data_IF_548561904791
#
_entry.id   IF_548561904791
#
_cell.length_a   1.000
_cell.length_b   1.000
_cell.length_c   1.000
_cell.angle_alpha   90.00
_cell.angle_beta   90.00
_cell.angle_gamma   90.00
#
_symmetry.space_group_name_H-M   'P 1'
#
loop_
_entity.id
_entity.type
_entity.pdbx_description
1 polymer ?
#
# COMPACT_ATOMS: atom_id res chain seq x y z
N UNK A 1 10.65 -20.01 5.72
CA UNK A 1 9.84 -19.30 4.77
C UNK A 1 9.88 -19.12 3.16
N UNK A 2 11.29 -19.40 2.48
CA UNK A 2 11.38 -19.21 1.61
C UNK A 2 10.42 -19.98 0.68
N UNK A 3 9.90 -21.31 0.77
CA UNK A 3 9.36 -22.01 -0.25
C UNK A 3 8.02 -21.24 -0.79
N UNK A 4 7.59 -20.24 -0.23
CA UNK A 4 6.30 -19.35 -0.04
C UNK A 4 6.68 -17.63 -1.42
N UNK A 5 7.87 -17.89 -1.90
CA UNK A 5 7.99 -16.96 -2.32
C UNK A 5 8.12 -17.13 -4.11
N UNK A 6 8.34 -19.13 -4.53
CA UNK A 6 8.20 -19.26 -6.02
C UNK A 6 6.82 -19.59 -6.44
N UNK A 7 5.85 -19.50 -5.79
CA UNK A 7 4.75 -19.92 -6.19
C UNK A 7 3.68 -19.01 -7.19
N UNK A 8 3.65 -17.77 -6.51
CA UNK A 8 3.48 -16.75 -7.31
C UNK A 8 3.95 -16.12 -9.02
N UNK A 9 4.92 -16.62 -8.95
CA UNK A 9 6.00 -16.74 -10.34
C UNK A 9 5.79 -17.78 -11.16
N UNK A 10 5.51 -18.43 -10.55
CA UNK A 10 5.07 -20.05 -11.66
C UNK A 10 3.96 -20.10 -12.18
N UNK A 11 2.93 -19.40 -11.40
CA UNK A 11 1.49 -18.84 -11.94
C UNK A 11 1.39 -17.91 -13.01
N UNK A 12 1.96 -16.74 -12.12
CA UNK A 12 2.41 -15.32 -12.98
C UNK A 12 2.84 -16.00 -14.61
N UNK A 13 4.38 -16.95 -14.67
CA UNK A 13 4.94 -17.56 -15.97
C UNK A 13 3.98 -18.20 -16.69
N UNK A 14 2.92 -19.62 -15.80
CA UNK A 14 1.92 -19.92 -16.79
C UNK A 14 1.05 -19.44 -17.55
N UNK A 15 1.01 -17.94 -16.98
CA UNK A 15 -0.48 -17.19 -16.97
C UNK A 15 0.24 -16.33 -18.42
N UNK A 16 1.80 -15.83 -18.25
CA UNK A 16 2.56 -15.01 -19.19
C UNK A 16 2.44 -16.02 -20.57
N UNK A 17 3.08 -17.08 -20.36
CA UNK A 17 3.10 -18.16 -21.08
C UNK A 17 1.63 -18.50 -22.32
N UNK A 18 0.58 -18.99 -21.54
CA UNK A 18 -0.44 -19.05 -21.99
C UNK A 18 -1.41 -18.01 -22.76
N UNK A 19 -1.63 -16.95 -21.60
CA UNK A 19 -2.27 -15.75 -22.01
C UNK A 19 -1.88 -14.63 -22.68
N UNK A 20 -0.82 -14.51 -21.65
CA UNK A 20 -0.44 -13.17 -22.42
C UNK A 20 0.28 -12.75 -23.48
N UNK A 21 0.99 -13.98 -24.08
CA UNK A 21 1.00 -14.29 -25.41
C UNK A 21 0.64 -14.40 -26.78
N UNK A 22 -1.10 -14.45 -26.27
CA UNK A 22 -2.30 -14.71 -26.68
C UNK A 22 -3.19 -13.74 -26.76
N UNK A 23 -2.61 -12.58 -25.67
CA UNK A 23 -3.37 -11.51 -25.85
C UNK A 23 -2.70 -10.26 -25.98
N UNK A 24 -1.79 -10.31 -26.55
CA UNK A 24 -0.71 -9.39 -26.61
C UNK A 24 -0.78 -8.38 -26.11
N UNK A 25 -0.91 -8.51 -24.59
CA UNK A 25 -0.63 -7.71 -23.20
C UNK A 25 0.40 -6.79 -23.94
N UNK A 26 0.14 -5.06 -23.87
CA UNK A 26 0.93 -4.29 -23.81
C UNK A 26 2.11 -3.94 -22.53
N UNK A 27 2.11 -4.75 -21.48
CA UNK A 27 2.52 -4.76 -20.29
C UNK A 27 3.23 -5.89 -20.40
N UNK A 28 3.63 -6.75 -21.23
CA UNK A 28 4.61 -8.18 -20.67
C UNK A 28 4.85 -8.28 -22.20
N UNK A 29 6.00 -8.32 -21.99
CA UNK A 29 6.99 -8.48 -22.91
C UNK A 29 7.50 -9.99 -23.18
N UNK A 30 6.41 -11.34 -23.65
CA UNK A 30 7.13 -12.65 -22.93
C UNK A 30 8.36 -13.23 -23.79
N UNK A 31 9.00 -12.41 -24.72
CA UNK A 31 10.58 -13.02 -24.77
C UNK A 31 11.59 -12.30 -23.94
N UNK A 32 10.99 -11.41 -22.62
CA UNK A 32 11.77 -11.22 -21.65
C UNK A 32 11.52 -11.92 -20.76
N UNK A 33 10.65 -13.36 -20.70
CA UNK A 33 10.69 -14.44 -19.44
C UNK A 33 11.05 -15.59 -19.78
N UNK A 34 12.48 -15.45 -20.33
CA UNK A 34 13.57 -16.80 -20.36
C UNK A 34 13.49 -17.56 -18.91
N UNK A 35 14.04 -18.97 -19.26
CA UNK A 35 14.15 -19.58 -17.56
C UNK A 35 15.42 -18.90 -17.34
N UNK A 36 16.31 -18.23 -17.78
CA UNK A 36 17.70 -17.56 -17.36
C UNK A 36 17.27 -16.41 -16.66
N UNK A 37 16.59 -15.74 -17.58
CA UNK A 37 15.97 -14.56 -16.42
C UNK A 37 15.26 -14.64 -15.15
N UNK A 38 14.30 -15.80 -15.28
CA UNK A 38 12.86 -16.39 -14.09
C UNK A 38 14.52 -16.52 -13.22
N UNK A 39 15.78 -16.80 -13.30
CA UNK A 39 16.59 -17.45 -12.07
C UNK A 39 17.37 -16.55 -11.66
N UNK A 40 17.55 -15.54 -12.86
CA UNK A 40 18.28 -13.96 -12.05
C UNK A 40 17.17 -13.55 -11.23
N UNK A 41 16.15 -12.96 -11.73
CA UNK A 41 14.72 -12.34 -11.00
C UNK A 41 14.68 -13.23 -9.42
N UNK A 42 14.71 -14.57 -9.27
CA UNK A 42 14.48 -14.99 -8.43
C UNK A 42 15.51 -14.92 -7.10
N UNK A 43 16.50 -14.69 -7.53
CA UNK A 43 17.70 -14.65 -6.46
C UNK A 43 17.69 -13.24 -6.32
N UNK A 44 17.84 -12.16 -7.60
CA UNK A 44 18.09 -10.89 -7.12
C UNK A 44 16.42 -9.93 -6.18
N UNK A 45 15.16 -10.80 -6.29
CA UNK A 45 14.54 -10.27 -5.70
C UNK A 45 14.34 -10.37 -4.17
N UNK A 46 15.45 -10.67 -3.59
CA UNK A 46 15.77 -10.50 -1.84
C UNK A 46 16.62 -9.05 -1.98
N UNK A 47 17.12 -8.67 -2.91
CA UNK A 47 17.86 -7.44 -3.31
C UNK A 47 16.65 -6.13 -3.63
N UNK A 48 15.99 -6.30 -3.81
CA UNK A 48 15.00 -5.80 -5.08
C UNK A 48 13.65 -6.42 -5.84
N UNK A 49 12.79 -5.76 -6.01
CA UNK A 49 11.60 -6.25 -6.57
C UNK A 49 12.19 -5.96 -8.18
N UNK A 50 11.47 -6.84 -9.25
CA UNK A 50 11.61 -5.78 -10.62
C UNK A 50 10.15 -5.41 -10.63
N UNK A 51 10.08 -4.84 -12.16
CA UNK A 51 8.96 -3.42 -12.50
C UNK A 51 7.74 -4.63 -12.64
N UNK A 52 7.58 -5.62 -13.14
CA UNK A 52 6.09 -6.57 -12.88
C UNK A 52 5.79 -6.79 -11.31
N UNK A 53 6.64 -7.06 -10.33
CA UNK A 53 6.49 -7.59 -9.36
C UNK A 53 6.37 -6.18 -8.53
N UNK A 54 6.71 -5.26 -8.50
CA UNK A 54 6.28 -3.51 -7.77
C UNK A 54 5.42 -3.97 -6.62
N UNK A 55 3.78 -4.61 -7.13
CA UNK A 55 3.20 -4.90 -5.40
C UNK A 55 3.76 -5.02 -4.35
N UNK A 56 4.70 -6.04 -4.76
CA UNK A 56 5.51 -6.76 -3.60
C UNK A 56 6.36 -6.14 -2.56
N UNK A 57 6.56 -4.67 -3.03
CA UNK A 57 7.12 -3.92 -2.42
C UNK A 57 6.78 -3.59 -0.69
N UNK A 58 5.74 -4.02 -0.63
CA UNK A 58 4.98 -4.10 0.62
C UNK A 58 5.59 -5.20 1.78
N UNK A 59 5.95 -6.31 1.39
CA UNK A 59 7.25 -7.44 2.08
C UNK A 59 8.21 -6.50 2.39
N UNK A 60 9.08 -5.73 1.92
CA UNK A 60 9.90 -5.20 2.19
C UNK A 60 9.49 -4.89 3.05
N UNK A 61 8.68 -3.57 3.50
CA UNK A 61 8.35 -2.44 4.34
C UNK A 61 7.57 -3.31 5.53
N UNK A 62 7.02 -4.52 5.25
CA UNK A 62 6.28 -5.25 6.24
C UNK A 62 7.90 -6.13 7.02
N UNK A 63 8.86 -6.56 6.83
CA UNK A 63 9.86 -6.87 7.17
C UNK A 63 10.91 -6.00 7.82
N UNK A 64 10.40 -4.70 7.30
CA UNK A 64 11.37 -3.73 8.33
C UNK A 64 10.41 -3.33 9.30
N UNK A 65 9.23 -3.22 9.13
CA UNK A 65 8.30 -3.27 10.45
C UNK A 65 8.12 -4.08 11.33
N UNK A 66 8.54 -5.57 11.07
CA UNK A 66 8.71 -6.91 11.98
C UNK A 66 10.27 -6.75 12.63
N UNK A 67 11.33 -6.50 12.41
CA UNK A 67 12.78 -6.01 12.70
C UNK A 67 12.44 -4.55 13.78
N UNK A 68 11.59 -3.70 13.16
CA UNK A 68 11.75 -2.84 14.11
C UNK A 68 10.73 -3.17 15.84
N UNK A 69 10.17 -3.79 15.52
CA UNK A 69 8.48 -3.99 16.68
C UNK A 69 9.37 -4.40 18.19
N UNK A 70 10.54 -5.39 18.09
CA UNK A 70 10.92 -5.89 19.56
C UNK A 70 11.13 -4.72 20.15
N UNK A 71 11.73 -3.38 19.50
CA UNK A 71 12.37 -2.12 20.26
C UNK A 71 10.73 -1.56 20.65
N UNK A 72 10.11 -1.03 19.34
CA UNK A 72 9.14 -0.07 18.72
C UNK A 72 7.75 -0.77 20.21
N UNK A 73 7.74 -2.40 20.37
CA UNK A 73 6.61 -2.47 21.45
C UNK A 73 7.52 -2.70 22.82
N UNK A 74 8.74 -2.67 23.00
CA UNK A 74 9.61 -2.46 24.58
C UNK A 74 8.81 -0.95 25.22
N UNK A 75 8.97 0.14 23.91
CA UNK A 75 9.02 1.61 24.02
C UNK A 75 7.10 1.82 24.31
N UNK A 76 6.65 1.14 23.42
CA UNK A 76 4.63 1.24 23.12
C UNK A 76 4.34 0.68 25.09
N UNK A 77 4.61 -0.15 25.59
CA UNK A 77 4.84 -0.84 26.50
C UNK A 77 4.50 0.05 27.80
N UNK A 78 5.71 0.86 27.83
CA UNK A 78 6.45 1.88 28.57
C UNK A 78 5.00 3.46 28.44
N UNK A 79 5.25 3.72 27.49
CA UNK A 79 5.39 5.11 26.60
C UNK A 79 3.63 5.77 27.42
N UNK A 80 4.00 6.60 27.84
CA UNK A 80 2.69 7.69 28.59
C UNK A 80 1.60 7.96 27.15
N UNK A 81 0.74 8.40 27.56
CA UNK A 81 -0.74 9.08 26.06
C UNK A 81 0.31 10.61 25.81
N UNK A 82 0.59 11.07 26.75
CA UNK A 82 1.55 12.25 26.16
C UNK A 82 2.92 12.38 25.11
N UNK A 83 3.64 10.85 25.70
CA UNK A 83 4.34 10.36 24.39
C UNK A 83 4.20 10.00 23.05
N UNK A 84 3.05 8.85 23.25
CA UNK A 84 2.64 8.56 22.19
C UNK A 84 1.76 10.01 21.30
N UNK A 85 1.27 10.76 22.00
CA UNK A 85 0.63 11.97 21.17
C UNK A 85 1.54 12.66 20.89
N UNK A 86 2.56 13.38 21.25
CA UNK A 86 4.08 13.90 20.64
C UNK A 86 4.64 13.26 19.41
N UNK A 87 5.01 11.70 19.73
CA UNK A 87 5.22 11.19 18.42
C UNK A 87 4.45 10.86 17.51
N UNK A 88 3.22 11.02 17.64
CA UNK A 88 1.97 11.05 16.11
C UNK A 88 1.96 12.20 16.02
N UNK A 89 2.19 13.95 16.73
CA UNK A 89 2.37 15.03 16.37
C UNK A 89 3.35 15.55 15.73
N UNK A 90 4.57 14.60 15.51
CA UNK A 90 5.53 14.78 14.85
C UNK A 90 5.79 13.50 13.67
N UNK A 91 5.17 12.87 13.89
CA UNK A 91 5.27 12.05 12.72
C UNK A 91 3.89 12.69 11.45
N UNK A 92 2.52 13.37 12.14
CA UNK A 92 2.29 13.68 11.08
C UNK A 92 2.39 15.17 10.64
N UNK A 93 3.37 15.81 11.36
CA UNK A 93 4.18 16.83 10.47
C UNK A 93 5.05 16.19 9.21
N UNK A 94 5.90 15.11 9.53
CA UNK A 94 6.47 14.44 8.44
C UNK A 94 5.76 13.93 6.95
N UNK A 95 4.47 13.60 7.45
CA UNK A 95 3.62 13.54 6.44
C UNK A 95 3.17 14.29 5.39
N UNK A 96 3.16 15.73 5.85
CA UNK A 96 3.44 16.86 5.14
C UNK A 96 4.50 17.20 4.21
N UNK A 97 5.54 16.89 4.18
CA UNK A 97 6.81 16.92 3.85
C UNK A 97 7.09 16.71 2.27
N UNK A 98 6.43 15.27 1.78
CA UNK A 98 6.29 15.37 0.45
C UNK A 98 5.68 16.67 -0.45
N UNK A 99 4.77 17.23 0.14
CA UNK A 99 3.94 18.23 -0.50
C UNK A 99 4.95 19.47 -0.18
N UNK A 100 5.27 20.30 0.80
CA UNK A 100 6.89 20.91 1.41
C UNK A 100 7.53 20.86 0.46
N UNK A 101 7.97 19.91 -0.41
CA UNK A 101 9.44 19.67 -0.96
C UNK A 101 8.84 19.89 -2.20
N UNK A 102 7.81 20.12 -2.98
CA UNK A 102 7.01 20.43 -4.02
C UNK A 102 7.10 22.04 -3.93
N UNK A 103 6.05 22.43 -2.65
CA UNK A 103 5.84 23.48 -2.98
C UNK A 103 6.89 24.57 -2.35
N UNK A 104 8.04 24.34 -1.97
CA UNK A 104 9.20 24.94 -1.33
C UNK A 104 10.08 25.60 -2.64
N UNK A 105 10.32 25.10 -3.93
CA UNK A 105 11.04 25.85 -4.69
C UNK A 105 9.80 26.70 -5.70
N UNK A 106 8.54 26.44 -5.08
CA UNK A 106 7.82 27.38 -5.76
C UNK A 106 7.90 29.04 -5.34
N UNK A 107 8.01 28.88 -4.02
CA UNK A 107 7.81 29.88 -2.76
C UNK A 107 9.97 30.56 -3.03
N UNK A 108 10.45 30.09 -3.58
CA UNK A 108 11.84 30.56 -3.95
C UNK A 108 12.88 30.05 -3.01
N UNK A 109 12.66 28.48 -2.15
CA UNK A 109 13.91 28.18 -1.68
C UNK A 109 14.04 27.00 -2.70
N UNK A 110 15.38 27.09 -3.26
CA UNK A 110 15.90 25.87 -3.95
C UNK A 110 16.89 24.89 -2.98
N UNK A 111 16.92 25.13 -1.90
CA UNK A 111 17.84 24.79 -1.15
C UNK A 111 18.96 25.66 -1.26
N UNK A 112 20.08 24.78 -0.13
CA UNK A 112 21.75 25.90 -0.17
C UNK A 112 22.48 25.37 -1.08
N UNK A 113 22.46 24.32 -2.27
CA UNK A 113 23.10 23.89 -3.23
C UNK A 113 23.35 22.27 -3.32
N UNK A 114 23.92 21.52 -3.97
CA UNK A 114 24.00 20.34 -3.67
C UNK A 114 23.05 19.49 -3.48
N UNK A 115 23.16 18.57 -2.74
CA UNK A 115 22.16 17.21 -2.88
C UNK A 115 21.57 18.08 -1.46
N UNK A 116 21.36 18.67 -0.81
CA UNK A 116 20.62 19.19 0.67
C UNK A 116 19.64 20.59 0.31
N UNK A 117 18.82 19.91 0.95
CA UNK A 117 17.37 20.17 0.66
C UNK A 117 16.39 20.81 2.15
N UNK A 118 15.57 21.03 2.13
CA UNK A 118 14.90 21.38 3.31
C UNK A 118 14.85 20.29 4.44
N UNK A 119 15.26 21.02 5.73
CA UNK A 119 15.48 20.24 6.90
C UNK A 119 16.70 19.23 7.01
N UNK A 120 17.45 19.14 6.33
CA UNK A 120 18.42 17.87 5.99
C UNK A 120 18.24 17.02 4.73
N UNK A 121 17.25 17.74 4.47
CA UNK A 121 16.82 15.89 3.07
C UNK A 121 18.32 16.15 2.40
N UNK A 122 18.37 14.41 1.82
CA UNK A 122 19.39 14.55 0.60
C UNK A 122 19.05 12.95 0.30
N UNK A 123 19.99 12.40 -0.64
CA UNK A 123 19.77 11.57 -1.66
C UNK A 123 19.78 10.26 -0.52
N UNK A 124 20.30 10.12 0.07
CA UNK A 124 20.27 8.97 1.23
C UNK A 124 19.43 9.03 2.34
N UNK A 125 18.88 10.28 2.29
CA UNK A 125 17.80 10.64 3.69
C UNK A 125 16.72 11.48 3.29
N UNK A 126 15.98 10.82 2.60
CA UNK A 126 14.68 11.70 2.04
C UNK A 126 13.41 11.99 2.83
N UNK A 127 13.84 12.15 4.34
CA UNK A 127 13.09 12.29 5.44
C UNK A 127 13.82 13.46 6.08
N UNK A 128 15.12 13.58 6.15
CA UNK A 128 15.82 14.75 6.78
C UNK A 128 16.14 14.76 8.17
N UNK A 129 15.72 15.24 9.46
CA UNK A 129 15.13 15.70 10.89
C UNK A 129 13.81 15.02 11.14
N UNK A 130 13.19 14.70 9.95
CA UNK A 130 11.71 13.75 10.13
C UNK A 130 12.13 12.30 9.94
N UNK A 131 13.40 12.29 9.95
CA UNK A 131 13.36 10.08 9.78
C UNK A 131 13.20 8.56 10.31
N UNK A 132 13.41 9.08 11.93
CA UNK A 132 13.23 8.30 12.93
C UNK A 132 11.61 8.18 13.01
N UNK A 133 11.50 9.74 12.58
CA UNK A 133 9.71 9.79 12.51
C UNK A 133 8.63 9.16 11.54
N UNK A 134 9.18 9.27 10.41
CA UNK A 134 8.53 8.83 9.21
C UNK A 134 8.08 7.34 9.19
N UNK A 135 7.38 7.43 7.82
CA UNK A 135 7.11 6.20 6.91
C UNK A 135 5.86 5.72 7.96
N UNK A 136 5.84 4.23 7.65
CA UNK A 136 4.61 2.95 8.52
C UNK A 136 4.79 2.74 9.85
N UNK A 137 5.40 2.73 10.53
CA UNK A 137 6.31 3.11 11.57
C UNK A 137 5.02 3.81 12.62
N UNK A 138 4.37 5.24 11.88
CA UNK A 138 3.75 6.19 12.58
C UNK A 138 2.39 5.45 12.76
N UNK A 139 2.10 4.37 11.47
CA UNK A 139 0.26 3.87 11.40
C UNK A 139 0.62 3.26 12.93
N UNK A 140 1.72 2.37 12.62
CA UNK A 140 1.40 0.88 14.23
C UNK A 140 1.65 2.06 15.60
N UNK A 141 2.10 3.04 15.65
CA UNK A 141 1.88 4.35 17.05
C UNK A 141 0.27 4.20 16.86
N UNK A 142 -0.53 4.50 15.95
CA UNK A 142 -1.47 5.42 15.80
C UNK A 142 -3.03 3.79 15.82
N UNK A 143 -2.44 3.04 15.28
CA UNK A 143 -3.18 1.80 15.58
C UNK A 143 -3.48 1.43 17.45
N UNK A 144 -2.19 1.32 17.58
CA UNK A 144 -1.87 1.45 18.92
C UNK A 144 -2.49 2.10 20.09
N UNK A 145 -2.41 3.44 19.78
CA UNK A 145 -2.88 4.76 20.21
C UNK A 145 -3.95 4.90 20.68
N UNK A 146 -4.90 4.49 19.25
CA UNK A 146 -6.89 4.40 18.92
C UNK A 146 -7.01 2.95 20.08
N UNK A 147 -6.39 1.78 19.92
CA UNK A 147 -7.02 0.80 20.57
C UNK A 147 -6.74 0.97 22.23
N UNK A 148 -5.86 1.58 22.51
CA UNK A 148 -5.62 2.35 24.06
C UNK A 148 -6.01 3.06 24.60
N UNK A 149 -6.98 4.03 23.78
CA UNK A 149 -7.03 5.24 24.11
C UNK A 149 -8.42 5.34 23.10
N UNK A 150 -9.13 4.97 22.87
CA UNK A 150 -10.50 4.38 21.92
C UNK A 150 -11.35 5.98 22.06
N UNK A 151 -11.95 6.35 20.63
CA UNK A 151 -12.45 7.93 20.72
C UNK A 151 -13.93 7.17 21.32
N UNK A 152 -14.18 8.07 22.45
CA UNK A 152 -15.40 7.92 23.04
C UNK A 152 -16.54 9.24 23.10
N UNK A 153 -16.67 9.12 21.20
CA UNK A 153 -17.58 10.37 20.23
C UNK A 153 -18.65 9.81 20.89
N UNK A 154 -19.62 10.37 20.61
CA UNK A 154 -21.37 10.04 20.04
C UNK A 154 -21.34 9.69 18.47
N UNK A 155 -22.01 9.10 17.74
CA UNK A 155 -22.01 8.16 16.49
C UNK A 155 -22.04 9.59 15.59
N UNK A 156 -22.80 10.91 15.74
CA UNK A 156 -23.07 11.94 15.05
C UNK A 156 -21.81 12.99 15.24
N UNK A 157 -20.71 12.76 16.28
CA UNK A 157 -19.56 13.49 16.26
C UNK A 157 -19.09 12.80 15.57
N UNK A 158 -18.46 11.76 15.47
CA UNK A 158 -17.54 10.46 15.25
C UNK A 158 -17.76 10.80 13.10
N UNK A 159 -18.53 10.27 13.25
CA UNK A 159 -19.66 11.03 11.29
C UNK A 159 -19.14 12.35 11.07
N UNK A 160 -19.64 13.04 11.96
CA UNK A 160 -19.22 14.60 11.20
C UNK A 160 -18.27 15.10 11.69
N UNK A 161 -17.07 14.83 11.92
CA UNK A 161 -15.33 14.67 11.63
C UNK A 161 -15.04 13.89 10.83
N UNK A 162 -15.22 12.64 10.76
CA UNK A 162 -14.67 11.67 10.23
C UNK A 162 -14.65 11.50 8.26
N UNK A 163 -15.85 11.93 8.07
CA UNK A 163 -16.75 12.16 7.22
C UNK A 163 -16.19 12.67 6.48
N UNK A 164 -16.05 14.19 6.29
CA UNK A 164 -15.65 15.49 5.81
C UNK A 164 -13.99 15.37 5.98
N UNK A 165 -13.40 14.48 6.68
CA UNK A 165 -11.78 14.21 7.05
C UNK A 165 -11.58 13.01 5.92
N UNK A 166 -12.62 12.44 5.60
CA UNK A 166 -12.12 11.37 4.69
C UNK A 166 -12.20 12.30 3.21
N UNK A 167 -13.48 13.26 2.88
CA UNK A 167 -13.51 13.99 1.71
C UNK A 167 -12.80 14.20 1.62
N UNK A 168 -12.00 14.84 2.26
CA UNK A 168 -10.65 16.33 1.83
C UNK A 168 -9.57 15.25 1.15
N UNK A 169 -9.28 13.86 2.31
CA UNK A 169 -8.19 13.29 1.59
C UNK A 169 -8.36 12.70 0.07
N UNK A 170 -9.76 12.09 0.29
CA UNK A 170 -10.41 12.28 -1.38
C UNK A 170 -9.92 12.83 -2.01
N UNK A 171 -10.79 14.15 -1.76
CA UNK A 171 -10.74 15.09 -3.17
C UNK A 171 -9.42 15.80 -3.22
N UNK A 172 -8.22 15.29 -2.11
CA UNK A 172 -6.67 16.02 -2.56
C UNK A 172 -6.10 14.89 -3.45
N UNK A 173 -6.64 13.97 -2.94
CA UNK A 173 -5.97 12.62 -4.04
C UNK A 173 -6.69 12.37 -5.73
N UNK A 174 -7.91 13.00 -5.64
CA UNK A 174 -8.52 12.31 -7.20
C UNK A 174 -8.14 13.68 -7.70
N UNK A 175 -8.09 15.07 -7.30
CA UNK A 175 -8.00 16.33 -7.60
C UNK A 175 -6.80 16.20 -8.09
N UNK A 176 -5.85 15.91 -7.23
CA UNK A 176 -4.17 15.98 -7.23
C UNK A 176 -3.66 15.29 -8.17
N UNK A 177 -4.37 13.68 -8.87
CA UNK A 177 -3.83 13.01 -9.37
C UNK A 177 -4.41 13.39 -11.11
N UNK A 178 -5.64 14.27 -11.17
CA UNK A 178 -5.84 14.89 -12.04
C UNK A 178 -5.16 16.35 -13.13
N UNK A 179 -4.90 16.94 -11.79
CA UNK A 179 -4.32 18.00 -11.97
C UNK A 179 -2.81 17.78 -12.15
N UNK A 180 -1.83 16.90 -11.77
CA UNK A 180 -0.60 16.34 -11.89
C UNK A 180 -0.27 15.58 -13.49
N UNK A 181 -1.72 14.79 -13.87
CA UNK A 181 -1.61 14.31 -15.48
C UNK A 181 -1.89 15.67 -15.99
N UNK A 182 -2.44 16.58 -15.92
CA UNK A 182 -2.77 17.60 -17.04
C UNK A 182 -1.18 18.39 -16.75
N UNK A 183 -0.87 19.13 -15.97
CA UNK A 183 0.01 19.85 -15.97
C UNK A 183 1.44 19.17 -16.54
N UNK A 184 1.80 17.87 -15.33
CA UNK A 184 3.13 17.34 -15.91
C UNK A 184 2.36 15.60 -16.11
N UNK A 185 2.64 15.60 -17.22
CA UNK A 185 2.02 14.65 -18.06
C UNK A 185 3.75 13.50 -18.54
N UNK A 186 3.31 12.21 -17.61
CA UNK A 186 4.41 11.27 -17.54
C UNK A 186 5.41 11.51 -16.78
N UNK A 187 4.85 12.46 -16.03
CA UNK A 187 5.55 12.26 -14.56
C UNK A 187 5.74 12.14 -13.38
N UNK A 188 5.82 10.67 -13.58
CA UNK A 188 5.30 9.77 -11.96
C UNK A 188 5.60 10.14 -10.89
N UNK A 189 7.12 11.16 -10.45
CA UNK A 189 7.40 11.54 -9.48
C UNK A 189 6.64 12.35 -8.41
N UNK A 190 6.02 13.48 -9.84
CA UNK A 190 4.71 14.47 -9.29
C UNK A 190 3.38 13.23 -8.85
N UNK A 191 3.67 12.59 -9.36
CA UNK A 191 1.69 11.64 -9.45
C UNK A 191 1.77 10.57 -8.31
N UNK A 192 3.20 10.08 -7.71
CA UNK A 192 3.61 9.64 -6.40
C UNK A 192 3.10 10.53 -5.26
N UNK A 193 3.33 11.55 -5.08
CA UNK A 193 3.10 12.42 -4.15
C UNK A 193 1.44 12.27 -3.90
N UNK A 194 0.57 12.19 -5.08
CA UNK A 194 -0.86 12.16 -4.39
C UNK A 194 -1.34 10.97 -3.94
N UNK A 195 -0.68 9.83 -4.22
CA UNK A 195 -1.28 8.45 -3.47
C UNK A 195 -0.43 8.35 -2.72
N UNK A 196 0.74 8.85 -2.23
CA UNK A 196 2.06 8.29 -1.61
C UNK A 196 1.25 7.67 -0.10
N UNK A 197 1.26 6.69 0.12
CA UNK A 197 1.00 6.17 1.74
C UNK A 197 1.00 6.45 2.78
N UNK A 198 2.28 7.06 3.23
CA UNK A 198 2.57 7.99 4.18
C UNK A 198 2.27 9.65 4.05
N UNK A 199 1.60 9.74 2.77
CA UNK A 199 1.05 10.98 2.62
C UNK A 199 0.03 11.47 3.71
N UNK A 200 -0.20 12.87 4.11
CA UNK A 200 -1.33 13.33 4.77
C UNK A 200 -2.84 13.42 4.02
N UNK A 201 -2.72 13.07 2.86
CA UNK A 201 -4.53 13.13 2.00
C UNK A 201 -4.42 11.63 2.45
N UNK A 202 -3.94 10.84 2.27
CA UNK A 202 -3.96 8.99 2.61
C UNK A 202 -4.26 8.61 4.16
N UNK A 203 -3.50 9.63 5.13
CA UNK A 203 -3.60 9.61 6.17
C UNK A 203 -5.30 10.03 6.72
N UNK A 204 -5.37 11.14 6.15
CA UNK A 204 -6.76 11.52 6.13
C UNK A 204 -8.15 10.64 5.80
N UNK A 205 -8.04 9.53 4.74
CA UNK A 205 -9.08 8.68 4.32
C UNK A 205 -8.63 7.35 5.42
N UNK A 206 -7.43 6.91 5.98
CA UNK A 206 -7.37 5.72 6.64
C UNK A 206 -7.60 5.92 7.89
N UNK A 207 -7.43 6.81 8.74
CA UNK A 207 -7.68 7.33 10.33
C UNK A 207 -9.37 7.69 10.06
N UNK A 208 -10.11 7.73 9.36
CA UNK A 208 -11.61 7.92 9.35
C UNK A 208 -12.13 6.20 9.35
N UNK A 209 -11.65 5.42 8.46
CA UNK A 209 -12.05 3.73 8.22
C UNK A 209 -11.71 3.17 9.43
N UNK A 210 -10.74 3.52 9.88
CA UNK A 210 -9.98 2.68 10.99
C UNK A 210 -11.14 3.18 12.09
N UNK A 211 -11.16 4.42 12.86
CA UNK A 211 -12.00 4.48 13.93
C UNK A 211 -13.66 4.25 13.46
N UNK A 212 -14.12 4.67 12.37
CA UNK A 212 -15.34 3.89 11.99
C UNK A 212 -15.69 2.51 12.32
N UNK A 213 -14.43 2.10 11.82
CA UNK A 213 -14.97 0.13 12.01
C UNK A 213 -14.61 0.17 13.37
N UNK A 214 -13.43 0.37 13.75
CA UNK A 214 -13.10 0.00 15.59
C UNK A 214 -14.53 0.29 16.23
N UNK A 215 -15.14 1.97 15.94
CA UNK A 215 -16.51 1.94 16.73
C UNK A 215 -17.74 1.42 16.25
N UNK A 216 -17.45 0.28 15.28
CA UNK A 216 -18.70 -0.49 14.74
C UNK A 216 -18.70 -2.08 15.85
N UNK A 217 -17.47 -2.03 16.60
CA UNK A 217 -17.10 -2.98 17.00
C UNK A 217 -18.62 -4.97 16.88
N UNK A 218 -18.31 -5.12 15.62
CA UNK A 218 -18.96 -5.84 15.24
C UNK A 218 -18.31 -7.02 15.89
N UNK A 219 -19.34 -7.91 16.32
CA UNK A 219 -18.75 -9.45 16.97
C UNK A 219 -17.80 -10.03 15.51
N UNK A 220 -17.07 -10.81 16.06
CA UNK A 220 -16.62 -11.51 15.10
C UNK A 220 -17.04 -12.62 14.46
N UNK A 221 -16.92 -13.03 13.36
CA UNK A 221 -17.90 -13.48 12.56
C UNK A 221 -16.91 -14.69 11.76
N UNK A 222 -17.59 -15.97 12.12
CA UNK A 222 -16.81 -16.94 11.63
C UNK A 222 -16.18 -16.71 9.97
N UNK A 223 -16.97 -16.15 9.35
CA UNK A 223 -16.80 -16.46 7.82
C UNK A 223 -15.38 -14.92 7.53
N UNK A 224 -15.81 -13.98 8.23
CA UNK A 224 -14.77 -12.86 8.13
C UNK A 224 -13.46 -13.09 8.99
N UNK A 225 -13.31 -14.11 9.95
CA UNK A 225 -11.81 -14.05 10.46
C UNK A 225 -11.82 -15.00 9.54
N UNK A 226 -12.24 -16.45 8.51
CA UNK A 226 -12.04 -17.01 7.69
C UNK A 226 -11.51 -15.89 6.34
N UNK A 227 -12.39 -14.81 5.71
CA UNK A 227 -11.48 -14.18 5.06
C UNK A 227 -10.77 -13.34 5.71
N UNK A 228 -10.39 -12.80 6.18
CA UNK A 228 -9.23 -11.84 7.11
C UNK A 228 -7.79 -13.34 7.42
N UNK A 229 -8.15 -14.35 7.42
CA UNK A 229 -6.74 -15.30 7.34
C UNK A 229 -6.42 -15.05 5.79
N UNK A 230 -7.75 -15.29 4.49
CA UNK A 230 -6.78 -15.60 3.10
C UNK A 230 -6.28 -13.98 2.65
N UNK A 231 -6.38 -12.74 3.62
CA UNK A 231 -6.42 -11.50 3.45
C UNK A 231 -4.05 -11.28 2.35
N UNK A 232 -3.43 -12.00 3.41
CA UNK A 232 -2.11 -12.27 2.68
C UNK A 232 -2.23 -13.17 1.76
N UNK A 233 -2.85 -14.14 1.87
CA UNK A 233 -2.68 -14.77 0.30
C UNK A 233 -3.20 -14.30 -0.98
N UNK A 234 -4.09 -13.60 -0.59
CA UNK A 234 -5.09 -12.59 -1.81
C UNK A 234 -3.57 -11.44 -2.20
N UNK A 235 -3.64 -10.74 -1.00
CA UNK A 235 -2.52 -10.11 -1.41
C UNK A 235 -1.18 -10.59 -2.57
N UNK A 236 -0.57 -11.64 -2.21
CA UNK A 236 0.25 -12.16 -2.92
C UNK A 236 0.06 -12.70 -4.16
N UNK A 237 -1.50 -13.39 -4.59
CA UNK A 237 -1.68 -13.69 -5.83
C UNK A 237 -2.56 -12.56 -6.10
N UNK A 238 -3.09 -11.49 -5.81
CA UNK A 238 -4.26 -10.55 -6.83
C UNK A 238 -2.87 -9.63 -8.31
N UNK A 239 -2.22 -9.88 -7.91
CA UNK A 239 -1.33 -9.19 -9.30
C UNK A 239 -1.07 -9.86 -10.54
N UNK A 240 -1.01 -11.67 -10.01
CA UNK A 240 -0.89 -12.19 -11.22
C UNK A 240 -3.01 -12.54 -12.10
N UNK A 241 -3.63 -12.42 -11.03
CA UNK A 241 -5.04 -12.05 -11.08
C UNK A 241 -5.65 -11.04 -11.83
N UNK A 242 -5.07 -9.69 -11.57
CA UNK A 242 -5.48 -8.63 -12.21
C UNK A 242 -5.77 -8.48 -14.02
N UNK A 243 -4.50 -9.02 -14.40
CA UNK A 243 -4.30 -8.79 -16.14
C UNK A 243 -5.30 -9.94 -16.51
N UNK A 244 -5.87 -10.96 -15.83
CA UNK A 244 -6.40 -12.23 -16.41
C UNK A 244 -8.01 -11.49 -16.02
N UNK A 245 -8.14 -10.51 -15.36
CA UNK A 245 -9.68 -10.03 -15.01
C UNK A 245 -9.67 -8.73 -15.85
N UNK A 246 -8.83 -8.16 -16.28
CA UNK A 246 -8.82 -6.74 -16.74
C UNK A 246 -8.86 -7.75 -18.57
N UNK A 247 -8.27 -8.38 -19.14
CA UNK A 247 -8.68 -8.97 -20.37
C UNK A 247 -10.15 -9.65 -20.52
N UNK A 248 -10.46 -10.20 -19.47
CA UNK A 248 -11.99 -10.37 -20.13
C UNK A 248 -12.97 -9.35 -19.81
N UNK A 249 -12.75 -8.11 -19.17
CA UNK A 249 -13.43 -6.62 -18.60
C UNK A 249 -13.80 -6.09 -19.97
N UNK A 250 -12.15 -6.39 -20.75
CA UNK A 250 -12.00 -4.98 -21.90
C UNK A 250 -12.80 -5.14 -22.62
N UNK A 251 -12.79 -6.70 -22.80
CA UNK A 251 -13.84 -6.89 -24.59
C UNK A 251 -15.43 -6.54 -24.12
N UNK A 252 -16.02 -5.82 -22.80
CA UNK A 252 -16.64 -5.88 -22.95
C UNK A 252 -17.22 -3.69 -22.76
N UNK A 253 -18.29 -3.80 -23.56
CA UNK A 253 -19.05 -2.07 -23.87
C UNK A 253 -19.54 -1.69 -22.88
N UNK A 254 -19.19 -1.78 -21.51
CA UNK A 254 -19.50 -1.48 -20.65
C UNK A 254 -18.27 0.04 -19.95
N UNK A 255 -19.08 1.35 -19.12
CA UNK A 255 -18.79 1.95 -19.04
C UNK A 255 -17.35 2.13 -18.35
N UNK A 256 -16.61 3.08 -18.26
CA UNK A 256 -15.13 2.63 -17.78
C UNK A 256 -15.15 2.91 -16.07
N UNK A 257 -16.22 3.38 -15.37
CA UNK A 257 -16.01 3.73 -13.70
C UNK A 257 -16.79 1.90 -13.78
N UNK A 258 -17.92 1.66 -14.43
CA UNK A 258 -18.30 0.17 -14.23
C UNK A 258 -17.14 -0.95 -14.46
N UNK A 259 -16.69 -0.99 -15.49
CA UNK A 259 -15.12 -1.73 -16.10
C UNK A 259 -14.53 -1.64 -14.83
N UNK A 260 -13.73 -0.62 -14.16
CA UNK A 260 -13.01 -0.66 -12.98
C UNK A 260 -13.77 -1.20 -11.60
N UNK A 261 -15.02 -0.60 -11.33
CA UNK A 261 -15.46 -1.43 -10.26
C UNK A 261 -15.33 -2.91 -10.56
N UNK A 262 -16.08 -3.79 -11.46
CA UNK A 262 -16.34 -4.69 -11.54
C UNK A 262 -15.18 -5.62 -11.95
N UNK A 263 -13.79 -5.06 -12.26
CA UNK A 263 -12.35 -5.45 -12.29
C UNK A 263 -12.08 -5.41 -11.05
N UNK A 264 -12.08 -4.32 -9.90
CA UNK A 264 -11.87 -4.68 -8.68
C UNK A 264 -12.20 -5.97 -7.69
N UNK A 265 -13.46 -6.02 -8.12
CA UNK A 265 -14.35 -7.15 -7.38
C UNK A 265 -14.31 -8.33 -7.84
N UNK A 266 -14.07 -8.78 -9.50
CA UNK A 266 -13.47 -9.94 -9.72
C UNK A 266 -12.45 -10.33 -9.06
N UNK A 267 -10.94 -9.23 -9.42
CA UNK A 267 -9.89 -9.48 -9.04
C UNK A 267 -9.40 -10.13 -7.26
N UNK A 268 -10.40 -9.10 -6.47
CA UNK A 268 -10.53 -9.82 -5.31
C UNK A 268 -11.61 -10.93 -4.96
N UNK A 269 -12.38 -11.35 -6.15
CA UNK A 269 -12.99 -12.56 -5.39
C UNK A 269 -12.14 -13.73 -6.26
N UNK A 270 -12.03 -13.89 -7.48
CA UNK A 270 -10.63 -14.89 -8.34
C UNK A 270 -9.67 -15.11 -7.27
N UNK A 271 -8.60 -13.58 -6.51
CA UNK A 271 -7.85 -13.75 -6.15
C UNK A 271 -8.41 -14.44 -4.22
N UNK A 272 -9.06 -14.62 -4.05
CA UNK A 272 -9.88 -15.48 -2.79
C UNK A 272 -10.19 -16.58 -3.05
N UNK A 273 -10.45 -16.82 -4.32
CA UNK A 273 -11.02 -18.28 -4.67
C UNK A 273 -9.76 -18.92 -4.75
N UNK A 274 -8.74 -18.48 -5.33
CA UNK A 274 -7.47 -19.50 -5.58
C UNK A 274 -6.68 -19.23 -4.26
N UNK A 275 -6.78 -18.26 -3.32
CA UNK A 275 -5.90 -18.40 -2.14
C UNK A 275 -7.11 -19.71 -0.90
N UNK A 276 -8.28 -19.77 -1.21
CA UNK A 276 -8.67 -20.71 -0.62
C UNK A 276 -8.75 -21.88 -0.84
N UNK A 277 -8.94 -22.22 -2.31
CA UNK A 277 -8.52 -23.45 -3.20
C UNK A 277 -7.28 -24.00 -2.47
N UNK A 278 -6.01 -23.34 -2.79
CA UNK A 278 -4.92 -23.58 -2.37
C UNK A 278 -4.61 -23.79 -0.49
N UNK A 279 -5.73 -23.16 0.29
CA UNK A 279 -5.77 -23.06 1.93
C UNK A 279 -6.45 -24.49 2.24
N UNK A 280 -6.73 -25.46 1.01
CA UNK A 280 -7.13 -26.95 1.72
C UNK A 280 -6.32 -28.08 1.06
N UNK A 281 -4.82 -27.77 0.73
CA UNK A 281 -3.91 -28.46 0.50
C UNK A 281 -2.88 -27.89 1.67
N UNK A 282 -1.99 -29.30 2.64
CA UNK A 282 -1.38 -28.74 3.93
C UNK A 282 -0.34 -27.94 3.27
N UNK A 283 0.50 -28.44 2.07
CA UNK A 283 1.41 -27.98 2.17
C UNK A 283 1.37 -26.43 1.13
N UNK A 284 0.22 -25.95 0.86
CA UNK A 284 -0.02 -24.41 0.27
C UNK A 284 -0.99 -24.03 1.22
N UNK A 285 -1.29 -24.41 1.92
CA UNK A 285 -1.80 -23.75 3.24
C UNK A 285 -1.01 -23.28 3.90
N UNK A 286 0.12 -23.93 4.90
CA UNK A 286 1.61 -22.99 5.35
C UNK A 286 2.14 -21.72 4.40
N UNK A 287 1.74 -21.18 3.43
CA UNK A 287 1.98 -20.44 2.59
C UNK A 287 1.30 -19.26 2.13
N UNK A 288 -0.15 -19.69 2.32
CA UNK A 288 -1.09 -18.53 2.19
C UNK A 288 -2.06 -18.06 3.19
N UNK A 289 -1.77 -18.50 4.29
CA UNK A 289 -2.44 -18.51 5.81
C UNK A 289 -1.09 -18.63 6.87
#
# INVERSE_FOLDING_TARGET
MLGGFYRPYSFFFAYLHTFGAATQSPTVDPASYTVRQLVVRLYTFVFNFNYDTTPLWYLYMLVGLYLVMPVLGAWLRQASQRDLQLFLAVWGAALLLPYVEVAAPLLGYAGNGGNMGLWGVCDWNAYGTFYYFSGFVGYLVLAYYLVRYPLRWSWRRTLGVMAPLFAVGYLITALGFVATQNRFPGNFAYLEIVWYFCGINVFMMTLPVFVVVQKLAVAARPWLSRLASLTFGIYLCHFAVIPVCYDLLDCTALPDWVRLAGMSVAAFAASALVVWAMSRWSVTRRVVM
#
